data_IF_975084563910
#
_entry.id   IF_975084563910
#
_cell.length_a   1.000
_cell.length_b   1.000
_cell.length_c   1.000
_cell.angle_alpha   90.00
_cell.angle_beta   90.00
_cell.angle_gamma   90.00
#
_symmetry.space_group_name_H-M   'P 1'
#
loop_
_entity.id
_entity.type
_entity.pdbx_description
1 polymer ?
#
# COMPACT_ATOMS: atom_id res chain seq x y z
N UNK A 1 5.06 7.49 24.21
CA UNK A 1 4.25 7.21 22.89
C UNK A 1 4.86 6.03 22.13
N UNK A 2 5.71 6.73 20.91
CA UNK A 2 6.37 6.23 20.14
C UNK A 2 7.19 5.12 20.65
N UNK A 3 7.25 4.65 21.18
CA UNK A 3 8.37 3.57 21.93
C UNK A 3 7.52 2.87 22.05
N UNK A 4 6.09 2.94 22.41
CA UNK A 4 5.08 1.62 22.67
C UNK A 4 4.91 0.81 21.33
N UNK A 5 4.90 1.33 20.05
CA UNK A 5 4.44 1.30 18.56
C UNK A 5 5.78 0.68 18.31
N UNK A 6 7.22 1.06 18.91
CA UNK A 6 8.37 0.61 18.12
C UNK A 6 8.13 -0.66 18.76
N UNK A 7 7.78 -1.22 20.03
CA UNK A 7 8.43 -2.37 20.88
C UNK A 7 7.24 -3.45 20.66
N UNK A 8 6.08 -2.78 19.79
CA UNK A 8 4.74 -3.97 19.88
C UNK A 8 5.09 -4.62 18.71
N UNK A 9 5.99 -4.74 17.86
CA UNK A 9 6.01 -5.58 16.89
C UNK A 9 8.06 -5.95 16.96
N UNK A 10 8.06 -6.66 17.72
CA UNK A 10 9.32 -7.44 17.59
C UNK A 10 9.63 -8.50 16.21
N UNK A 11 10.38 -8.11 15.35
CA UNK A 11 10.68 -8.74 13.80
C UNK A 11 11.44 -9.80 14.29
N UNK A 12 11.52 -10.30 15.57
CA UNK A 12 12.65 -11.48 15.65
C UNK A 12 12.45 -12.32 16.56
N UNK A 13 10.86 -12.32 16.54
CA UNK A 13 9.95 -13.26 17.29
C UNK A 13 10.14 -14.43 16.77
N UNK A 14 10.07 -15.79 18.48
CA UNK A 14 10.15 -17.01 17.25
C UNK A 14 8.81 -17.13 16.21
N UNK A 15 9.28 -17.72 15.58
CA UNK A 15 8.11 -18.04 14.27
C UNK A 15 8.39 -19.21 13.47
N UNK A 16 7.31 -20.09 13.00
CA UNK A 16 7.10 -20.90 12.27
C UNK A 16 8.34 -21.00 10.92
N UNK A 17 9.55 -21.47 10.79
CA UNK A 17 10.83 -21.85 9.90
C UNK A 17 10.06 -22.47 8.98
N UNK A 18 8.90 -23.52 8.93
CA UNK A 18 8.96 -24.09 7.96
C UNK A 18 8.30 -23.36 6.20
N UNK A 19 8.65 -23.91 5.07
CA UNK A 19 8.50 -23.01 4.13
C UNK A 19 7.13 -22.32 3.92
N UNK A 20 7.74 -21.00 3.40
CA UNK A 20 6.40 -20.27 2.96
C UNK A 20 5.10 -20.78 2.29
N UNK A 21 3.70 -20.34 2.13
CA UNK A 21 2.67 -21.03 1.68
C UNK A 21 3.48 -20.85 -0.11
N UNK A 22 2.65 -21.77 -1.06
CA UNK A 22 3.02 -21.36 -2.55
C UNK A 22 2.46 -20.59 -2.78
N UNK A 23 1.25 -20.61 -2.13
CA UNK A 23 -0.29 -19.88 -3.19
C UNK A 23 0.51 -18.38 -2.15
N UNK A 24 -0.33 -17.52 -2.79
CA UNK A 24 0.22 -15.54 -2.68
C UNK A 24 -0.81 -15.62 -1.46
N UNK A 25 -1.85 -16.25 -1.48
CA UNK A 25 -2.95 -15.91 -0.15
C UNK A 25 -2.70 -15.82 0.87
N UNK A 26 -1.49 -17.48 0.83
CA UNK A 26 -1.42 -18.02 1.87
C UNK A 26 -0.21 -17.22 2.35
N UNK A 27 0.99 -16.89 1.23
CA UNK A 27 1.75 -16.05 1.88
C UNK A 27 1.13 -14.92 2.54
N UNK A 28 0.59 -14.37 2.23
CA UNK A 28 -0.10 -13.10 2.57
C UNK A 28 -0.84 -13.04 4.63
N UNK A 29 -1.60 -14.38 4.37
CA UNK A 29 -2.41 -14.84 5.45
C UNK A 29 -0.83 -15.47 6.68
N UNK A 30 0.30 -15.57 6.18
CA UNK A 30 1.15 -16.21 7.11
C UNK A 30 1.96 -14.68 7.64
N UNK A 31 2.30 -13.97 7.12
CA UNK A 31 2.94 -12.42 7.89
C UNK A 31 1.31 -11.64 8.55
N UNK A 32 0.17 -11.63 7.83
CA UNK A 32 -0.65 -10.68 8.45
C UNK A 32 -1.74 -11.03 10.03
N UNK A 33 -1.73 -12.61 9.94
CA UNK A 33 -1.43 -13.15 11.08
C UNK A 33 -1.04 -12.98 12.48
N UNK A 34 0.76 -12.53 11.90
CA UNK A 34 1.40 -11.72 12.81
C UNK A 34 1.44 -11.22 13.07
N UNK A 35 0.35 -9.98 12.78
CA UNK A 35 0.51 -8.65 12.67
C UNK A 35 -1.11 -8.32 13.02
N UNK A 36 -2.15 -8.93 12.82
CA UNK A 36 -3.26 -8.41 12.94
C UNK A 36 -3.50 -7.81 14.06
N UNK A 37 -3.52 -7.09 15.12
CA UNK A 37 -3.63 -6.30 15.75
C UNK A 37 -3.29 -5.13 15.29
N UNK A 38 -2.80 -4.70 14.68
CA UNK A 38 -2.02 -3.32 14.49
C UNK A 38 -3.34 -3.30 12.82
N UNK A 39 -3.53 -4.56 12.05
CA UNK A 39 -4.25 -4.71 10.69
C UNK A 39 -5.64 -4.00 11.81
N UNK A 40 -6.82 -4.43 12.23
CA UNK A 40 -7.83 -3.99 13.27
C UNK A 40 -7.89 -2.51 13.49
N UNK A 41 -6.75 -2.40 14.27
CA UNK A 41 -6.25 -0.88 14.49
C UNK A 41 -6.47 0.28 13.41
N UNK A 42 -5.96 -0.72 12.12
CA UNK A 42 -5.86 0.31 11.19
C UNK A 42 -6.75 0.37 10.63
N UNK A 43 -7.67 -0.63 10.52
CA UNK A 43 -9.18 -0.94 9.95
C UNK A 43 -9.91 0.05 10.54
N UNK A 44 -9.79 -0.25 12.33
CA UNK A 44 -10.97 0.88 12.98
C UNK A 44 -10.80 2.41 12.74
N UNK A 45 -9.13 2.66 12.66
CA UNK A 45 -8.98 4.13 12.54
C UNK A 45 -8.78 5.23 10.88
N UNK A 46 -8.90 3.80 10.43
CA UNK A 46 -9.29 4.41 8.78
C UNK A 46 -11.11 4.26 8.42
N UNK A 47 -11.98 3.66 9.23
CA UNK A 47 -13.48 3.47 9.32
C UNK A 47 -13.74 5.26 9.95
N UNK A 48 -13.10 5.28 11.01
CA UNK A 48 -13.46 6.83 11.79
C UNK A 48 -13.27 7.91 10.82
N UNK A 49 -11.57 8.14 9.89
CA UNK A 49 -11.30 8.78 9.01
C UNK A 49 -11.84 8.97 7.80
N UNK A 50 -12.63 7.74 7.37
CA UNK A 50 -13.47 7.95 5.97
C UNK A 50 -14.87 8.25 6.53
N UNK A 51 -15.26 8.08 8.07
CA UNK A 51 -16.91 8.59 8.53
C UNK A 51 -16.88 10.49 8.84
N UNK A 52 -15.69 10.52 9.26
CA UNK A 52 -15.78 12.22 9.23
C UNK A 52 -16.07 12.88 7.85
N UNK A 53 -15.00 12.49 6.87
CA UNK A 53 -14.82 12.62 5.44
C UNK A 53 -16.34 12.87 4.55
N UNK A 54 -17.11 11.74 4.96
CA UNK A 54 -18.13 11.51 4.57
C UNK A 54 -19.29 12.65 5.29
N UNK A 55 -19.23 12.99 7.12
CA UNK A 55 -19.58 13.91 7.31
C UNK A 55 -19.57 15.38 7.02
N UNK A 56 -18.01 15.78 6.70
CA UNK A 56 -18.18 16.54 6.07
C UNK A 56 -18.59 17.00 4.70
N UNK A 57 -19.11 16.10 3.97
CA UNK A 57 -19.87 16.42 2.84
C UNK A 57 -20.77 16.77 3.27
N UNK A 58 -21.51 16.15 4.39
CA UNK A 58 -23.26 16.18 4.77
C UNK A 58 -22.99 17.60 4.96
N UNK A 59 -22.19 18.22 5.53
CA UNK A 59 -21.97 19.30 6.23
C UNK A 59 -22.06 20.43 4.73
N UNK A 60 -21.59 20.47 3.93
CA UNK A 60 -21.62 21.46 2.70
C UNK A 60 -23.73 21.34 2.96
N UNK A 61 -23.92 20.56 2.29
CA UNK A 61 -25.33 19.73 2.07
C UNK A 61 -26.33 20.75 3.38
N UNK A 62 -26.27 20.51 4.66
CA UNK A 62 -26.62 21.52 5.65
C UNK A 62 -26.36 23.02 6.09
N UNK A 63 -25.17 23.20 5.45
CA UNK A 63 -24.83 24.79 5.70
C UNK A 63 -25.92 25.49 4.41
N UNK A 64 -25.95 24.84 3.18
CA UNK A 64 -26.71 25.02 2.02
C UNK A 64 -28.49 25.51 2.67
N UNK A 65 -28.83 24.56 3.36
CA UNK A 65 -29.74 24.21 3.64
C UNK A 65 -30.76 25.32 4.77
N UNK A 66 -29.30 25.19 5.72
CA UNK A 66 -29.18 26.71 6.62
C UNK A 66 -29.19 27.87 6.45
N UNK A 67 -28.62 28.42 5.26
CA UNK A 67 -28.46 29.36 4.54
C UNK A 67 -29.65 29.91 3.86
N UNK A 68 -30.12 28.94 3.43
CA UNK A 68 -31.41 29.06 2.79
C UNK A 68 -33.05 29.42 3.63
N UNK A 69 -33.06 28.84 4.78
CA UNK A 69 -34.04 28.57 5.70
C UNK A 69 -33.84 29.87 6.67
N UNK A 70 -32.81 30.62 7.16
CA UNK A 70 -32.76 31.76 7.95
C UNK A 70 -32.26 33.10 7.88
N UNK A 71 -32.57 33.91 8.14
CA UNK A 71 -32.63 35.71 8.14
C UNK A 71 -31.03 35.22 8.59
N UNK A 72 -30.37 36.56 8.05
CA UNK A 72 -28.56 36.43 8.12
C UNK A 72 -28.47 36.83 9.57
N UNK A 73 -29.09 37.57 10.24
CA UNK A 73 -29.02 37.98 11.60
C UNK A 73 -29.20 37.02 12.19
N UNK A 74 -30.20 35.93 12.61
CA UNK A 74 -30.49 34.91 13.23
C UNK A 74 -29.73 33.47 13.01
N UNK A 75 -28.94 33.44 12.27
CA UNK A 75 -28.14 31.76 11.55
C UNK A 75 -27.21 32.06 13.02
N UNK A 76 -26.22 32.91 13.17
CA UNK A 76 -25.27 32.72 14.05
C UNK A 76 -26.12 32.53 15.76
N UNK A 77 -27.03 33.22 15.79
CA UNK A 77 -27.63 33.07 17.18
C UNK A 77 -28.09 31.76 17.65
N UNK A 78 -29.04 31.31 16.29
CA UNK A 78 -29.41 30.00 16.48
C UNK A 78 -28.43 28.65 16.41
N UNK A 79 -27.75 28.85 15.30
CA UNK A 79 -26.89 27.75 14.83
C UNK A 79 -25.54 28.03 15.09
N UNK A 80 -25.45 28.72 15.92
CA UNK A 80 -24.07 29.25 15.96
C UNK A 80 -23.36 27.98 16.53
N UNK A 81 -23.79 27.10 17.50
CA UNK A 81 -23.40 25.79 17.80
C UNK A 81 -22.83 24.65 17.12
N UNK A 82 -23.89 24.45 15.95
CA UNK A 82 -23.69 23.37 14.93
C UNK A 82 -22.49 24.19 13.98
N UNK A 83 -22.27 25.08 13.84
CA UNK A 83 -21.11 25.48 13.08
C UNK A 83 -19.88 25.38 13.85
N UNK A 84 -20.01 25.75 15.02
CA UNK A 84 -18.78 25.75 16.00
C UNK A 84 -18.30 23.75 16.30
N UNK A 85 -19.44 23.00 16.09
CA UNK A 85 -19.13 21.45 16.21
C UNK A 85 -18.21 20.71 14.54
N UNK A 86 -19.12 21.35 13.53
CA UNK A 86 -18.63 21.54 12.20
C UNK A 86 -17.43 21.93 12.06
N UNK A 87 -16.58 23.42 12.72
CA UNK A 87 -15.49 23.60 13.26
C UNK A 87 -14.33 22.93 13.45
N UNK A 88 -14.63 22.52 14.81
CA UNK A 88 -14.12 21.78 15.71
C UNK A 88 -13.77 20.38 15.21
N UNK A 89 -14.82 19.59 14.12
CA UNK A 89 -14.88 18.24 13.68
C UNK A 89 -13.49 18.47 12.45
N UNK A 90 -13.73 19.66 11.73
CA UNK A 90 -12.79 19.63 10.48
C UNK A 90 -11.10 20.08 10.88
N UNK A 91 -11.02 20.82 12.28
CA UNK A 91 -9.85 21.92 12.73
C UNK A 91 -9.25 20.86 13.30
N UNK A 92 -9.83 19.58 14.22
CA UNK A 92 -9.33 19.17 15.84
C UNK A 92 -9.28 17.65 15.03
N UNK A 93 -10.88 17.28 14.49
CA UNK A 93 -11.45 15.70 14.69
C UNK A 93 -10.52 15.21 13.20
N UNK A 94 -10.55 15.45 12.21
CA UNK A 94 -9.84 15.09 11.06
C UNK A 94 -8.32 15.31 11.29
N UNK A 95 -7.44 16.41 11.63
CA UNK A 95 -6.21 16.28 11.72
C UNK A 95 -5.50 14.93 12.78
N UNK A 96 -6.46 14.97 14.15
CA UNK A 96 -6.04 14.13 14.95
C UNK A 96 -6.33 12.68 14.33
N UNK A 97 -7.71 11.95 13.73
CA UNK A 97 -7.38 11.20 13.10
C UNK A 97 -6.47 10.41 11.96
N UNK A 98 -6.34 11.80 11.61
CA UNK A 98 -5.32 11.24 10.04
C UNK A 98 -4.18 11.30 10.96
N UNK A 99 -3.43 11.98 12.06
CA UNK A 99 -2.11 11.86 12.33
C UNK A 99 -2.20 10.27 13.53
N UNK A 100 -3.28 9.85 14.00
CA UNK A 100 -3.54 8.90 14.31
C UNK A 100 -3.07 7.68 13.33
N UNK A 101 -4.04 7.81 12.11
CA UNK A 101 -4.14 6.74 11.42
C UNK A 101 -2.21 6.67 10.78
N UNK A 102 -1.79 7.62 10.35
CA UNK A 102 -0.31 7.87 9.85
C UNK A 102 0.57 7.21 10.91
N UNK A 103 0.82 7.51 12.20
CA UNK A 103 1.36 6.88 13.04
C UNK A 103 1.43 5.39 13.38
N UNK A 104 0.17 4.81 13.21
CA UNK A 104 0.19 3.56 13.42
C UNK A 104 0.72 2.91 11.90
N UNK A 105 0.41 3.71 10.72
CA UNK A 105 0.90 3.21 9.34
C UNK A 105 2.49 3.50 9.17
N UNK A 106 2.85 4.59 10.00
CA UNK A 106 4.66 4.76 9.75
C UNK A 106 5.43 4.39 10.63
N UNK A 107 5.05 4.00 11.89
CA UNK A 107 5.47 4.43 12.85
C UNK A 107 5.48 2.64 13.77
N UNK A 108 4.48 1.61 13.47
CA UNK A 108 4.28 0.53 13.68
C UNK A 108 3.95 -0.62 12.92
N UNK A 109 3.27 -0.34 11.71
CA UNK A 109 3.14 -1.36 10.33
C UNK A 109 4.46 -1.31 9.68
N UNK A 110 5.24 -0.47 9.56
CA UNK A 110 6.03 0.20 8.41
C UNK A 110 7.58 -0.55 8.52
N UNK A 111 7.81 -0.06 9.87
CA UNK A 111 8.89 -1.26 10.03
C UNK A 111 8.77 -2.14 11.08
N UNK A 112 8.12 -2.51 11.76
CA UNK A 112 7.58 -3.74 12.20
C UNK A 112 7.45 -4.69 11.13
N UNK A 113 6.45 -4.67 10.18
CA UNK A 113 5.52 -5.66 9.65
C UNK A 113 6.89 -5.98 8.07
N UNK A 114 7.59 -4.99 7.66
CA UNK A 114 8.38 -4.91 6.86
C UNK A 114 10.05 -5.73 7.47
N UNK A 115 10.29 -5.00 7.94
CA UNK A 115 11.44 -6.10 9.14
C UNK A 115 11.16 -7.46 9.20
N UNK A 116 9.99 -8.06 9.68
CA UNK A 116 9.07 -8.60 10.34
C UNK A 116 9.61 -9.94 9.16
N UNK A 117 9.04 -9.29 8.12
CA UNK A 117 8.88 -10.33 7.05
C UNK A 117 10.47 -10.36 6.01
N UNK A 118 11.25 -9.05 6.44
CA UNK A 118 12.93 -9.70 5.79
C UNK A 118 13.62 -10.28 6.62
N UNK A 119 13.72 -10.61 8.06
CA UNK A 119 13.92 -11.40 8.73
C UNK A 119 13.45 -13.07 8.69
N UNK A 120 11.88 -12.68 8.67
CA UNK A 120 11.70 -14.56 8.41
C UNK A 120 12.48 -15.19 6.95
N UNK A 121 12.05 -13.91 5.78
CA UNK A 121 12.80 -14.23 4.74
C UNK A 121 13.86 -14.95 4.71
N UNK A 122 15.06 -14.02 5.07
CA UNK A 122 16.38 -14.07 5.30
C UNK A 122 17.06 -15.34 5.54
N UNK A 123 16.00 -15.74 7.03
CA UNK A 123 16.68 -17.16 7.90
C UNK A 123 16.30 -17.90 7.36
N UNK A 124 14.62 -18.43 5.81
CA UNK A 124 15.08 -18.89 5.57
C UNK A 124 15.81 -19.70 4.38
N UNK A 125 16.03 -18.65 3.79
CA UNK A 125 16.91 -18.01 2.38
C UNK A 125 18.31 -18.61 2.77
N UNK A 126 19.27 -17.86 3.84
CA UNK A 126 19.99 -18.49 4.39
C UNK A 126 20.64 -20.09 4.47
N UNK A 127 19.40 -20.63 5.10
CA UNK A 127 19.70 -22.26 4.79
C UNK A 127 19.21 -22.96 3.65
N UNK A 128 19.26 -22.36 2.54
CA UNK A 128 18.68 -23.20 1.55
C UNK A 128 20.43 -23.80 1.06
N UNK A 129 20.14 -24.57 0.30
CA UNK A 129 21.38 -25.46 -0.37
C UNK A 129 22.38 -24.69 -1.23
N UNK A 130 23.83 -25.13 -0.91
CA UNK A 130 24.99 -23.88 -2.01
C UNK A 130 24.96 -24.21 -3.53
N UNK A 131 23.92 -25.05 -3.76
CA UNK A 131 23.70 -25.28 -5.27
C UNK A 131 22.98 -24.14 -5.70
N UNK A 132 21.77 -23.75 -4.54
CA UNK A 132 20.73 -22.62 -4.82
C UNK A 132 21.72 -21.37 -4.64
N UNK A 133 22.51 -20.62 -3.93
CA UNK A 133 23.30 -19.73 -4.17
C UNK A 133 24.47 -19.80 -5.31
N UNK A 134 24.66 -20.81 -5.85
CA UNK A 134 25.49 -21.00 -7.13
C UNK A 134 24.90 -20.55 -8.04
N UNK A 135 23.05 -20.86 -8.47
CA UNK A 135 22.61 -20.42 -9.78
C UNK A 135 22.12 -19.11 -9.76
N UNK A 136 22.16 -18.70 -8.75
CA UNK A 136 21.82 -17.23 -9.08
C UNK A 136 22.91 -16.05 -8.38
N UNK A 137 22.34 -14.76 -8.78
CA UNK A 137 23.54 -13.55 -8.19
C UNK A 137 22.97 -13.13 -6.56
N UNK A 138 24.12 -12.83 -5.91
CA UNK A 138 23.71 -12.82 -4.61
C UNK A 138 22.41 -11.48 -4.28
N UNK A 139 22.67 -10.32 -5.31
CA UNK A 139 22.31 -9.09 -5.49
C UNK A 139 20.94 -9.81 -5.79
N UNK A 140 20.44 -10.32 -6.64
CA UNK A 140 19.06 -10.22 -6.95
C UNK A 140 18.09 -11.44 -5.57
N UNK A 141 18.92 -12.35 -4.99
CA UNK A 141 18.44 -12.71 -3.63
C UNK A 141 18.00 -11.51 -3.02
N UNK A 142 19.18 -10.57 -2.89
CA UNK A 142 19.41 -9.45 -1.53
C UNK A 142 17.86 -8.43 -2.23
N UNK A 143 17.97 -8.39 -3.48
CA UNK A 143 16.98 -7.52 -3.73
C UNK A 143 15.47 -7.93 -3.51
N UNK A 144 15.15 -9.35 -3.95
CA UNK A 144 14.23 -9.18 -3.76
C UNK A 144 13.61 -9.56 -2.36
N UNK A 145 14.51 -10.01 -1.40
CA UNK A 145 14.43 -9.84 -0.13
C UNK A 145 13.65 -9.18 0.68
N UNK A 146 14.62 -7.76 0.53
CA UNK A 146 14.13 -6.62 0.38
C UNK A 146 12.98 -5.73 0.42
N UNK A 147 12.79 -5.69 -1.17
CA UNK A 147 11.60 -5.26 -2.12
C UNK A 147 10.50 -6.21 -1.59
N UNK A 148 10.46 -7.25 -1.57
CA UNK A 148 8.95 -7.90 -1.69
C UNK A 148 8.14 -7.61 -0.28
N UNK A 149 9.28 -7.55 0.77
CA UNK A 149 8.75 -7.71 1.82
C UNK A 149 8.30 -6.03 2.36
N UNK A 150 8.48 -5.09 1.67
CA UNK A 150 8.67 -3.63 1.74
C UNK A 150 6.84 -3.32 0.59
N UNK A 151 6.82 -4.29 -0.56
CA UNK A 151 5.61 -4.35 -1.19
C UNK A 151 4.64 -5.16 -1.04
N UNK A 152 4.91 -6.35 0.04
CA UNK A 152 3.94 -6.78 0.89
C UNK A 152 2.94 -5.87 1.83
N UNK A 153 3.81 -5.40 2.37
CA UNK A 153 3.63 -4.53 3.25
C UNK A 153 2.41 -3.19 2.88
N UNK A 154 2.80 -2.56 1.88
CA UNK A 154 2.40 -1.31 1.29
C UNK A 154 1.33 -2.20 0.59
N UNK A 155 1.08 -3.37 0.11
CA UNK A 155 -0.24 -3.72 -0.39
C UNK A 155 -0.96 -3.91 0.21
N UNK A 156 -0.79 -4.97 1.76
CA UNK A 156 -1.59 -4.92 2.84
C UNK A 156 -2.38 -3.53 3.32
N UNK A 157 -1.52 -2.24 3.95
CA UNK A 157 -2.10 -1.22 4.30
C UNK A 157 -2.57 -0.56 2.70
N UNK A 158 -2.49 -0.35 1.45
CA UNK A 158 -3.56 0.05 0.55
C UNK A 158 -4.80 -0.72 0.38
N UNK A 159 -5.01 -2.27 0.14
CA UNK A 159 -5.77 -3.19 0.24
C UNK A 159 -6.92 -2.21 1.52
N UNK A 160 -6.37 -2.16 2.91
CA UNK A 160 -7.34 -2.03 4.10
C UNK A 160 -8.06 -0.03 3.72
N UNK A 161 -7.06 0.94 3.14
CA UNK A 161 -7.03 2.14 3.35
C UNK A 161 -8.02 2.49 2.09
N UNK A 162 -7.42 1.87 1.09
CA UNK A 162 -8.29 2.35 -0.59
C UNK A 162 -9.52 1.81 -0.78
N UNK A 163 -9.33 0.01 -0.48
CA UNK A 163 -10.51 -0.60 -0.74
C UNK A 163 -11.84 -0.13 0.99
N UNK A 164 -11.01 0.50 1.68
CA UNK A 164 -12.17 0.76 2.89
C UNK A 164 -12.36 1.77 2.72
N UNK A 165 -12.14 2.88 2.31
CA UNK A 165 -12.70 4.49 1.96
C UNK A 165 -13.56 4.50 0.85
N UNK A 166 -13.16 3.53 -0.68
CA UNK A 166 -13.97 3.34 -1.48
C UNK A 166 -15.32 2.56 -0.83
N UNK A 167 -15.11 1.63 0.05
CA UNK A 167 -16.58 0.94 0.10
C UNK A 167 -17.65 1.79 0.91
N UNK A 168 -17.16 2.24 2.18
CA UNK A 168 -17.48 3.24 2.72
C UNK A 168 -18.47 4.71 1.80
N UNK A 169 -17.58 5.27 1.31
CA UNK A 169 -17.82 6.31 0.43
C UNK A 169 -19.04 5.87 -0.12
N UNK A 170 -19.29 4.71 -1.48
CA UNK A 170 -19.99 4.32 -2.39
C UNK A 170 -21.03 4.07 -1.52
N UNK A 171 -21.12 3.05 -0.40
CA UNK A 171 -22.11 2.88 0.44
C UNK A 171 -23.15 3.99 1.11
N UNK A 172 -22.24 5.09 1.49
CA UNK A 172 -22.55 6.23 2.04
C UNK A 172 -23.15 7.46 1.14
N UNK A 173 -22.87 7.15 -0.25
CA UNK A 173 -23.45 8.37 -1.54
C UNK A 173 -24.56 6.87 -1.70
N UNK A 174 -24.25 5.88 -1.88
CA UNK A 174 -25.69 5.06 -2.47
C UNK A 174 -26.85 4.96 -1.45
N UNK A 175 -26.49 5.00 -0.35
CA UNK A 175 -27.40 5.50 1.11
C UNK A 175 -28.23 6.49 1.12
N UNK A 176 -27.75 7.86 0.38
CA UNK A 176 -28.06 9.23 0.37
C UNK A 176 -29.09 9.29 -0.38
N UNK A 177 -28.48 8.90 -1.85
CA UNK A 177 -29.38 8.97 -2.89
C UNK A 177 -30.42 8.23 -2.77
N UNK A 178 -30.24 7.15 -2.52
CA UNK A 178 -31.41 6.21 -2.79
C UNK A 178 -33.11 6.41 -1.51
N UNK A 179 -32.19 7.03 0.19
CA UNK A 179 -32.86 7.80 0.23
C UNK A 179 -33.86 8.84 -0.22
N UNK A 180 -33.15 9.81 -0.76
CA UNK A 180 -34.05 11.10 -1.17
C UNK A 180 -34.49 10.28 -2.73
N UNK A 181 -33.91 9.79 -3.43
CA UNK A 181 -34.60 8.95 -4.96
C UNK A 181 -34.19 7.86 -5.15
N UNK A 182 -34.56 6.68 -5.40
CA UNK A 182 -33.96 5.67 -6.06
C UNK A 182 -33.13 6.08 -7.41
N UNK A 183 -34.18 6.69 -8.05
CA UNK A 183 -33.34 7.38 -9.73
C UNK A 183 -32.09 7.78 -9.62
N UNK A 184 -32.18 8.59 -8.42
CA UNK A 184 -30.66 9.33 -8.56
C UNK A 184 -29.31 8.21 -8.36
N UNK A 185 -29.61 7.01 -7.50
CA UNK A 185 -28.72 6.04 -7.01
C UNK A 185 -28.21 5.23 -8.56
N UNK A 186 -29.68 5.08 -9.55
CA UNK A 186 -28.99 4.65 -10.79
C UNK A 186 -27.71 4.89 -11.57
N UNK A 187 -27.50 5.80 -11.63
CA UNK A 187 -26.63 6.48 -12.60
C UNK A 187 -25.04 6.09 -11.69
N UNK A 188 -25.30 6.31 -10.04
CA UNK A 188 -24.13 5.99 -9.54
C UNK A 188 -23.66 4.39 -9.59
N UNK A 189 -24.89 3.53 -9.57
CA UNK A 189 -24.47 2.02 -9.64
C UNK A 189 -24.16 1.85 -11.25
N UNK A 190 -24.55 2.11 -11.68
CA UNK A 190 -24.13 2.09 -13.02
C UNK A 190 -22.41 2.81 -13.47
N UNK A 191 -22.05 3.78 -12.92
CA UNK A 191 -20.51 3.71 -12.86
C UNK A 191 -19.83 3.29 -12.12
N UNK A 192 -20.36 2.24 -11.21
CA UNK A 192 -19.60 1.81 -10.19
C UNK A 192 -19.25 0.22 -10.92
N UNK A 193 -20.49 -0.04 -11.59
CA UNK A 193 -20.16 -1.33 -12.78
C UNK A 193 -18.96 -1.32 -13.88
N UNK A 194 -18.77 0.34 -14.59
CA UNK A 194 -18.43 -0.07 -14.97
C UNK A 194 -17.15 0.43 -14.57
N UNK A 195 -16.62 0.93 -13.62
CA UNK A 195 -15.20 0.93 -12.88
C UNK A 195 -14.68 -0.40 -12.64
N UNK A 196 -15.57 -0.92 -12.49
CA UNK A 196 -15.45 -2.44 -11.74
C UNK A 196 -14.40 -3.42 -12.97
N UNK A 197 -15.69 -3.13 -14.17
CA UNK A 197 -15.63 -3.44 -15.44
C UNK A 197 -14.25 -3.14 -16.15
N UNK A 198 -13.72 -2.13 -16.02
CA UNK A 198 -12.65 -1.75 -15.92
C UNK A 198 -11.29 -2.42 -15.84
N UNK A 199 -11.36 -2.02 -13.75
CA UNK A 199 -10.54 -2.77 -13.50
C UNK A 199 -10.29 -3.86 -12.83
N UNK A 200 -11.37 -5.18 -13.76
CA UNK A 200 -11.15 -6.53 -14.31
C UNK A 200 -10.68 -6.47 -15.50
N UNK A 201 -10.32 -5.95 -16.03
CA UNK A 201 -9.87 -6.21 -17.45
C UNK A 201 -8.73 -5.29 -17.47
N UNK A 202 -8.30 -4.72 -16.62
CA UNK A 202 -7.00 -3.51 -16.57
C UNK A 202 -6.13 -4.35 -15.70
N UNK A 203 -6.69 -4.71 -14.14
CA UNK A 203 -5.60 -4.99 -13.73
C UNK A 203 -4.85 -6.52 -13.97
N UNK A 204 -5.57 -7.54 -14.23
CA UNK A 204 -4.37 -8.38 -14.68
C UNK A 204 -3.68 -8.29 -15.79
N UNK A 205 -3.75 -7.09 -16.58
CA UNK A 205 -2.68 -7.10 -18.07
C UNK A 205 -1.82 -6.25 -17.39
N UNK A 206 -1.79 -5.46 -16.28
CA UNK A 206 -0.91 -4.86 -15.85
C UNK A 206 -0.07 -5.76 -14.64
N UNK A 207 -0.83 -6.85 -13.70
CA UNK A 207 0.06 -7.48 -13.26
C UNK A 207 0.87 -8.77 -14.24
N UNK A 208 0.36 -8.45 -14.98
CA UNK A 208 1.47 -9.66 -15.79
C UNK A 208 2.97 -9.04 -16.53
N UNK A 209 2.31 -7.68 -16.55
CA UNK A 209 3.72 -6.80 -16.97
C UNK A 209 4.34 -6.09 -15.70
N UNK A 210 3.75 -5.97 -15.11
CA UNK A 210 4.70 -5.79 -13.43
C UNK A 210 5.55 -6.98 -13.08
N UNK A 211 4.98 -7.92 -13.51
CA UNK A 211 5.58 -9.13 -12.78
C UNK A 211 7.00 -9.38 -13.96
N UNK A 212 7.16 -9.39 -15.06
CA UNK A 212 8.07 -9.15 -16.33
C UNK A 212 8.81 -8.23 -15.65
N UNK A 213 8.32 -7.03 -15.67
CA UNK A 213 9.40 -5.89 -15.28
C UNK A 213 10.19 -5.78 -13.63
N UNK A 214 9.36 -6.68 -12.93
CA UNK A 214 10.22 -6.49 -11.69
C UNK A 214 11.36 -7.98 -11.70
N UNK A 215 10.65 -8.54 -12.50
CA UNK A 215 11.71 -10.17 -12.78
C UNK A 215 13.52 -9.37 -13.83
N UNK A 216 13.07 -8.54 -14.45
CA UNK A 216 14.15 -7.44 -15.29
C UNK A 216 15.08 -6.64 -14.08
N UNK A 217 13.87 -5.64 -13.39
CA UNK A 217 15.24 -5.29 -12.30
C UNK A 217 15.79 -5.64 -11.27
N UNK A 218 15.03 -6.91 -10.49
CA UNK A 218 15.76 -7.96 -10.01
C UNK A 218 17.24 -8.47 -10.43
N UNK A 219 16.82 -8.87 -12.02
CA UNK A 219 18.47 -8.94 -13.25
C UNK A 219 19.00 -8.25 -13.37
N UNK A 220 18.84 -7.00 -13.53
CA UNK A 220 19.82 -6.03 -13.80
C UNK A 220 20.21 -5.40 -12.25
N UNK A 221 19.66 -5.18 -10.99
CA UNK A 221 20.24 -5.30 -10.12
C UNK A 221 21.76 -6.07 -9.51
N UNK A 222 20.74 -7.67 -9.79
CA UNK A 222 22.09 -8.73 -9.91
C UNK A 222 23.51 -8.29 -10.41
N UNK A 223 23.11 -8.28 -11.97
CA UNK A 223 24.47 -7.82 -12.51
C UNK A 223 25.32 -6.64 -11.96
N UNK A 224 24.61 -5.38 -11.82
CA UNK A 224 25.42 -4.61 -11.03
C UNK A 224 26.24 -4.68 -10.10
N UNK A 225 25.61 -5.78 -9.06
CA UNK A 225 26.06 -6.01 -7.76
C UNK A 225 27.32 -7.14 -7.90
N UNK A 226 27.18 -7.51 -9.22
CA UNK A 226 27.96 -8.83 -9.19
C UNK A 226 29.09 -7.85 -9.70
N UNK A 227 29.31 -6.98 -11.01
CA UNK A 227 30.28 -6.55 -11.39
C UNK A 227 31.25 -5.94 -9.91
N UNK A 228 30.61 -5.20 -8.91
CA UNK A 228 31.16 -4.28 -7.91
C UNK A 228 31.85 -5.66 -6.95
N UNK A 229 31.00 -6.69 -6.41
CA UNK A 229 31.71 -7.81 -5.94
C UNK A 229 32.59 -8.28 -6.64
N UNK A 230 33.07 -8.48 -7.71
CA UNK A 230 34.15 -8.94 -9.02
C UNK A 230 34.75 -8.21 -8.76
N UNK A 231 35.21 -6.89 -8.41
CA UNK A 231 36.24 -5.48 -9.10
C UNK A 231 37.13 -6.21 -9.16
N UNK A 232 37.92 -6.72 -8.85
CA UNK A 232 39.15 -7.20 -8.78
C UNK A 232 39.64 -7.63 -9.83
N UNK A 233 38.96 -8.82 -10.30
CA UNK A 233 39.01 -9.79 -11.87
C UNK A 233 38.32 -8.88 -12.63
N UNK A 234 37.74 -8.19 -12.31
CA UNK A 234 37.20 -7.42 -13.72
C UNK A 234 38.40 -6.14 -13.81
N UNK A 235 38.87 -5.48 -12.91
CA UNK A 235 40.00 -4.64 -12.96
C UNK A 235 41.54 -5.55 -13.64
N UNK A 236 41.44 -6.59 -13.27
CA UNK A 236 42.73 -7.50 -13.69
C UNK A 236 42.55 -8.00 -15.40
N UNK A 237 41.34 -8.27 -15.44
CA UNK A 237 41.04 -9.27 -16.97
C UNK A 237 40.22 -8.89 -17.50
N UNK A 238 38.93 -8.16 -17.07
CA UNK A 238 38.08 -7.69 -18.11
C UNK A 238 38.24 -6.78 -19.30
N UNK A 239 38.05 -6.79 -20.14
CA UNK A 239 37.56 -5.66 -21.31
C UNK A 239 36.60 -4.74 -20.92
N UNK A 240 37.08 -3.91 -20.29
CA UNK A 240 36.06 -2.65 -20.26
C UNK A 240 35.18 -2.36 -20.98
N UNK A 241 35.08 -2.59 -22.39
CA UNK A 241 33.79 -2.15 -23.45
C UNK A 241 33.36 -3.28 -23.13
N UNK A 242 33.71 -4.56 -22.59
CA UNK A 242 32.81 -6.06 -22.40
C UNK A 242 31.84 -6.03 -21.79
N UNK A 243 32.66 -5.04 -20.84
CA UNK A 243 31.75 -5.18 -19.27
C UNK A 243 30.63 -3.71 -19.29
N UNK A 244 30.84 -2.63 -20.27
CA UNK A 244 30.06 -1.71 -20.36
C UNK A 244 28.93 -1.94 -21.59
N UNK A 245 29.01 -3.06 -22.53
CA UNK A 245 27.77 -3.63 -23.13
C UNK A 245 27.34 -4.57 -22.32
N UNK A 246 28.09 -4.64 -21.32
CA UNK A 246 26.98 -6.31 -20.92
C UNK A 246 25.96 -5.52 -19.82
N UNK A 247 26.83 -4.47 -19.13
CA UNK A 247 25.71 -3.39 -18.57
C UNK A 247 24.47 -2.75 -19.30
N UNK A 248 24.88 -2.25 -20.56
CA UNK A 248 24.22 -1.63 -21.58
C UNK A 248 23.02 -2.64 -21.72
N UNK A 249 23.07 -4.28 -22.39
CA UNK A 249 22.30 -5.12 -22.65
C UNK A 249 20.98 -5.17 -21.56
N UNK A 250 21.90 -4.85 -20.04
CA UNK A 250 20.56 -5.09 -18.82
C UNK A 250 19.77 -4.33 -18.59
N UNK A 251 20.58 -3.27 -19.28
CA UNK A 251 19.53 -1.79 -19.39
C UNK A 251 18.62 -1.59 -20.49
N UNK A 252 19.03 -1.91 -21.53
CA UNK A 252 18.18 -1.93 -22.74
C UNK A 252 17.13 -3.28 -23.06
N UNK A 253 17.31 -3.98 -22.01
CA UNK A 253 15.96 -5.39 -21.92
C UNK A 253 14.93 -4.45 -20.58
N UNK A 254 15.41 -4.20 -19.49
CA UNK A 254 14.83 -3.47 -18.21
C UNK A 254 13.87 -2.49 -19.35
N UNK A 255 14.70 -1.24 -19.85
CA UNK A 255 13.63 -0.31 -20.76
C UNK A 255 12.41 -0.93 -21.40
N UNK A 256 13.22 -1.96 -22.46
CA UNK A 256 11.81 -2.48 -23.37
C UNK A 256 10.77 -2.89 -22.20
N UNK A 257 11.27 -3.46 -21.30
CA UNK A 257 10.48 -4.27 -20.64
C UNK A 257 9.22 -3.07 -20.00
N UNK A 258 9.80 -1.76 -19.25
CA UNK A 258 9.11 -0.53 -18.92
C UNK A 258 8.55 0.01 -19.81
N UNK A 259 8.63 -0.07 -21.11
CA UNK A 259 7.71 1.00 -22.43
C UNK A 259 6.92 -0.34 -22.33
N UNK A 260 6.91 -1.29 -22.81
CA UNK A 260 5.78 -2.84 -22.45
C UNK A 260 4.85 -2.48 -21.25
N UNK A 261 5.08 -2.21 -20.02
CA UNK A 261 4.39 -1.64 -18.83
C UNK A 261 3.07 -0.65 -18.65
N UNK A 262 4.06 0.30 -19.96
CA UNK A 262 3.15 1.77 -20.42
C UNK A 262 2.33 1.95 -21.23
N UNK A 263 2.10 0.44 -22.12
CA UNK A 263 1.85 0.89 -23.40
C UNK A 263 0.02 0.07 -22.66
#
# INVERSE_FOLDING_TARGET
MLRFFEESLDPFRKHDESMPPASLIGYYGRYCKQVWPFLVALMTISLIVSLIEVTILRFVGALVDILRSTSPDEVLKTHGGEFLAMALLILIGRPLASFTHDLIVQQAIAPGMTNLIRWQTHRYVLRQSVSYFANDFAGRIASNIVQAAASLRDSVVQIIDALWFVTVFAFSALFIFARTDWRLACPLILWILFYVSTLSFFVPRIRRRSEALAHMRATLTGRIVDSYTNIQTVKLFAHLEREDEHARDALADHNAAFHGQTR
#
